data_IF_854552511446
#
_entry.id   IF_854552511446
#
_cell.length_a   1.000
_cell.length_b   1.000
_cell.length_c   1.000
_cell.angle_alpha   90.00
_cell.angle_beta   90.00
_cell.angle_gamma   90.00
#
_symmetry.space_group_name_H-M   'P 1'
#
loop_
_entity.id
_entity.type
_entity.pdbx_description
1 polymer ?
#
# COMPACT_ATOMS: atom_id res chain seq x y z
N UNK A 1 16.55 6.80 5.60
CA UNK A 1 15.81 4.98 5.31
C UNK A 1 14.56 4.34 5.45
N UNK A 2 14.17 5.10 5.47
CA UNK A 2 12.51 5.40 5.73
C UNK A 2 11.82 4.58 4.95
N UNK A 3 11.67 5.33 3.61
CA UNK A 3 10.37 4.84 2.36
C UNK A 3 10.42 3.29 2.17
N UNK A 4 11.72 3.05 2.36
CA UNK A 4 12.01 1.18 2.23
C UNK A 4 10.94 0.31 3.10
N UNK A 5 11.63 0.99 3.96
CA UNK A 5 11.47 0.20 5.32
C UNK A 5 9.67 0.36 5.46
N UNK A 6 9.01 0.81 5.33
CA UNK A 6 7.48 1.31 5.54
C UNK A 6 6.69 0.12 4.94
N UNK A 7 7.97 0.39 3.36
CA UNK A 7 6.94 -0.72 2.45
C UNK A 7 6.88 -1.94 3.25
N UNK A 8 8.43 -2.63 3.58
CA UNK A 8 8.55 -3.77 3.87
C UNK A 8 7.69 -3.92 4.92
N UNK A 9 7.05 -3.07 6.15
CA UNK A 9 6.37 -3.87 7.24
C UNK A 9 5.31 -4.11 6.89
N UNK A 10 4.46 -3.94 6.03
CA UNK A 10 3.59 -4.69 4.77
C UNK A 10 3.31 -6.08 4.71
N UNK A 11 2.74 -6.68 4.87
CA UNK A 11 2.79 -8.43 4.87
C UNK A 11 0.98 -8.41 4.43
N UNK A 12 1.02 -9.73 3.31
CA UNK A 12 -0.13 -10.11 3.06
C UNK A 12 -0.62 -11.19 4.07
N UNK A 13 -1.86 -11.00 4.45
CA UNK A 13 -2.76 -11.84 5.33
C UNK A 13 -4.06 -12.26 4.79
N UNK A 14 -4.66 -12.88 5.23
CA UNK A 14 -6.03 -14.06 4.72
C UNK A 14 -7.43 -12.88 5.63
N UNK A 15 -8.48 -12.45 4.81
CA UNK A 15 -9.70 -11.95 5.77
C UNK A 15 -10.44 -13.19 6.70
N UNK A 16 -10.48 -12.56 7.69
CA UNK A 16 -11.15 -13.92 8.80
C UNK A 16 -12.19 -15.05 8.10
N UNK A 17 -12.84 -14.70 6.50
CA UNK A 17 -13.73 -15.59 5.77
C UNK A 17 -12.60 -16.37 5.25
N UNK A 18 -11.21 -16.40 4.81
CA UNK A 18 -10.21 -17.15 4.05
C UNK A 18 -10.44 -16.87 2.73
N UNK A 19 -11.10 -16.17 2.43
CA UNK A 19 -10.99 -16.22 0.89
C UNK A 19 -10.64 -14.96 -0.10
N UNK A 20 -10.39 -13.85 1.24
CA UNK A 20 -9.88 -12.59 -0.01
C UNK A 20 -8.55 -12.31 0.88
N UNK A 21 -7.32 -11.76 -0.02
CA UNK A 21 -6.01 -11.27 0.78
C UNK A 21 -6.63 -10.17 0.56
N UNK A 22 -5.87 -9.81 1.81
CA UNK A 22 -5.54 -8.53 2.70
C UNK A 22 -4.29 -7.99 3.05
N UNK A 23 -4.13 -6.78 3.10
CA UNK A 23 -2.66 -5.98 3.59
C UNK A 23 -3.08 -5.57 4.71
N UNK A 24 -1.79 -6.35 6.12
CA UNK A 24 -2.06 -5.62 7.41
C UNK A 24 -0.64 -5.32 7.54
N UNK A 25 0.27 -4.04 8.10
CA UNK A 25 1.23 -3.03 8.99
C UNK A 25 0.84 -4.12 10.56
N UNK A 26 2.41 -4.89 11.18
CA UNK A 26 2.52 -5.26 12.68
C UNK A 26 2.60 -3.36 13.22
N UNK A 27 1.72 -3.32 14.07
CA UNK A 27 1.89 -2.12 14.85
C UNK A 27 3.21 -2.36 16.25
N UNK A 28 4.42 -2.05 15.71
CA UNK A 28 5.51 -2.05 16.32
C UNK A 28 6.28 -0.63 16.70
N UNK A 29 7.07 -0.62 17.76
CA UNK A 29 7.93 0.86 17.69
C UNK A 29 9.03 0.72 16.44
N UNK A 30 9.38 -0.80 16.38
CA UNK A 30 10.71 -0.61 15.39
C UNK A 30 9.95 -0.76 14.01
N UNK A 31 8.40 -0.88 13.55
CA UNK A 31 8.02 -0.98 12.15
C UNK A 31 6.71 -0.09 12.28
N UNK A 32 7.08 1.37 13.15
CA UNK A 32 6.42 2.34 13.39
C UNK A 32 6.36 3.22 12.15
N UNK A 33 6.65 2.90 10.91
CA UNK A 33 6.50 3.77 9.53
C UNK A 33 5.74 3.09 8.22
N UNK A 34 4.95 2.27 9.00
CA UNK A 34 3.66 1.82 7.59
C UNK A 34 3.17 2.67 7.29
N UNK A 35 2.57 4.06 8.09
CA UNK A 35 1.72 5.25 7.34
C UNK A 35 2.23 5.74 6.39
N UNK A 36 3.47 6.01 5.94
CA UNK A 36 4.72 6.47 4.63
C UNK A 36 4.12 5.33 3.54
N UNK A 37 4.08 4.35 3.50
CA UNK A 37 3.39 3.51 3.00
C UNK A 37 2.06 3.38 2.09
N UNK A 38 1.03 3.32 3.20
CA UNK A 38 -0.17 3.59 3.34
C UNK A 38 -0.34 5.53 2.50
N UNK A 39 -0.07 6.44 2.99
CA UNK A 39 0.19 7.44 2.27
C UNK A 39 0.50 7.69 0.77
N UNK A 40 1.66 7.24 0.49
CA UNK A 40 2.13 6.56 -0.48
C UNK A 40 0.75 6.02 -1.51
N UNK A 41 0.50 4.84 -1.19
CA UNK A 41 -0.69 3.98 -1.56
C UNK A 41 -2.22 4.78 -1.80
N UNK A 42 -2.07 5.68 -0.96
CA UNK A 42 -3.57 6.72 -1.67
C UNK A 42 -3.44 7.29 -2.18
N UNK A 43 -2.10 8.55 -1.96
CA UNK A 43 -1.80 9.39 -3.22
C UNK A 43 -1.78 8.31 -4.82
N UNK A 44 -1.06 7.17 -4.83
CA UNK A 44 -1.20 6.97 -6.18
C UNK A 44 -2.75 6.37 -6.56
N UNK A 45 -3.80 5.45 -5.92
CA UNK A 45 -5.00 5.61 -5.77
C UNK A 45 -5.46 6.65 -6.85
N UNK A 46 -5.37 8.00 -5.50
CA UNK A 46 -6.13 8.96 -5.57
C UNK A 46 -5.67 9.81 -7.35
N UNK A 47 -4.55 9.66 -7.10
CA UNK A 47 -3.66 10.91 -8.24
C UNK A 47 -2.90 9.97 -9.58
N UNK A 48 -3.83 9.67 -10.71
CA UNK A 48 -3.08 9.07 -11.82
C UNK A 48 -1.41 9.78 -12.01
N UNK A 49 -0.74 8.90 -12.04
CA UNK A 49 1.13 8.85 -12.75
C UNK A 49 0.72 9.92 -13.98
N UNK A 50 -0.21 9.90 -14.93
CA UNK A 50 -0.33 10.56 -16.16
C UNK A 50 -1.46 12.23 -16.17
N UNK A 51 -1.69 12.35 -14.72
CA UNK A 51 -2.70 13.32 -14.76
C UNK A 51 -4.18 13.01 -14.65
N UNK A 52 -5.08 13.94 -14.78
CA UNK A 52 -6.39 13.86 -14.32
C UNK A 52 -6.91 13.52 -16.11
N UNK A 53 -7.05 12.26 -16.57
CA UNK A 53 -7.63 11.71 -17.32
C UNK A 53 -8.99 11.09 -16.77
N UNK A 54 -10.08 11.40 -16.79
CA UNK A 54 -11.90 11.18 -16.70
C UNK A 54 -11.81 9.58 -16.77
N UNK A 55 -11.32 8.43 -17.32
CA UNK A 55 -11.10 7.55 -17.52
C UNK A 55 -9.97 6.36 -16.89
N UNK A 56 -8.87 6.82 -16.65
CA UNK A 56 -7.70 6.11 -16.52
C UNK A 56 -7.80 5.51 -15.29
N UNK A 57 -7.58 4.08 -15.28
CA UNK A 57 -7.41 3.31 -13.70
C UNK A 57 -5.92 2.88 -13.75
N UNK A 58 -5.33 3.40 -12.74
CA UNK A 58 -3.89 3.10 -12.69
C UNK A 58 -3.84 1.72 -12.13
N UNK A 59 -2.92 1.12 -12.98
CA UNK A 59 -2.54 -0.60 -12.53
C UNK A 59 -1.14 -0.32 -12.10
N UNK A 60 -0.81 -0.85 -10.96
CA UNK A 60 0.89 -0.93 -10.26
C UNK A 60 0.47 -2.59 -10.35
N UNK A 61 1.73 -2.93 -11.41
CA UNK A 61 1.86 -4.33 -11.17
C UNK A 61 3.53 -4.47 -10.30
N UNK A 62 3.48 -5.30 -9.45
CA UNK A 62 4.61 -5.35 -9.31
C UNK A 62 5.29 -7.07 -9.09
N UNK A 63 6.54 -6.57 -9.67
CA UNK A 63 7.10 -7.81 -10.19
C UNK A 63 7.71 -8.92 -9.30
#
# INVERSE_FOLDING_TARGET
TDIAQSFMAIRRATTASGNRPTYEASRSEEASHADLAWATMHALFNEPLQGEAANTSNIVEIF
#
